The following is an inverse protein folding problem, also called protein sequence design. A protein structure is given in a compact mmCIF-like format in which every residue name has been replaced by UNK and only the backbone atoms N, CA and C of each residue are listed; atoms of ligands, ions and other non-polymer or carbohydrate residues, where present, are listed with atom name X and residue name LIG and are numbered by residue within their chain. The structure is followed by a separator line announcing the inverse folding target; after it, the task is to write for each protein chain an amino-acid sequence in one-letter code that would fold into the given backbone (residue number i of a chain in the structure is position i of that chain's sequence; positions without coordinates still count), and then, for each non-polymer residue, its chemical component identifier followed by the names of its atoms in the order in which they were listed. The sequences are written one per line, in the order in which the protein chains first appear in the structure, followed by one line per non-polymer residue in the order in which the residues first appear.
data_IF_493107478866
#
_entry.id   IF_493107478866
#
_cell.length_a   1.000
_cell.length_b   1.000
_cell.length_c   1.000
_cell.angle_alpha   90.00
_cell.angle_beta   90.00
_cell.angle_gamma   90.00
#
_symmetry.space_group_name_H-M   'P 1'
#
loop_
_entity.id
_entity.type
_entity.pdbx_description
1 polymer ?
#
# COMPACT_ATOMS: atom_id res chain seq x y z
N UNK A 1 -2.92 5.25 15.26
CA UNK A 1 -1.90 5.63 14.77
C UNK A 1 -1.55 5.05 13.22
N UNK A 2 -1.34 5.97 12.03
CA UNK A 2 -1.08 5.08 10.97
C UNK A 2 0.23 5.20 10.74
N UNK A 3 0.42 3.90 10.52
CA UNK A 3 2.37 4.06 10.71
C UNK A 3 2.87 4.23 9.23
N UNK A 4 2.14 4.25 8.24
CA UNK A 4 2.57 4.65 6.79
C UNK A 4 1.66 5.97 6.50
N UNK A 5 1.47 7.28 7.21
CA UNK A 5 1.08 8.45 6.97
C UNK A 5 1.97 9.06 6.18
N UNK A 6 1.54 9.77 5.05
CA UNK A 6 2.46 11.14 4.34
C UNK A 6 3.67 10.10 4.04
N UNK A 7 3.56 8.38 3.85
CA UNK A 7 4.70 8.19 2.85
C UNK A 7 4.14 7.47 1.31
N UNK A 8 4.97 7.89 0.47
CA UNK A 8 4.29 6.78 -0.96
C UNK A 8 4.82 6.29 -1.24
N UNK A 9 4.38 4.57 -1.98
CA UNK A 9 5.26 3.90 -2.27
C UNK A 9 4.93 3.53 -3.49
N UNK A 10 5.72 2.90 -4.33
CA UNK A 10 5.91 2.76 -5.75
C UNK A 10 5.43 1.46 -6.10
N UNK A 11 4.65 0.81 -6.53
CA UNK A 11 4.44 -0.91 -6.46
C UNK A 11 3.63 -1.49 -8.07
N UNK A 12 4.75 -1.94 -8.41
CA UNK A 12 4.71 -2.82 -9.74
C UNK A 12 3.89 -3.80 -9.51
N UNK A 13 2.67 -4.65 -10.56
CA UNK A 13 2.30 -5.46 -10.89
C UNK A 13 1.21 -5.61 -9.91
N UNK A 14 0.57 -4.27 -9.78
CA UNK A 14 -0.65 -4.47 -8.15
C UNK A 14 -2.05 -4.91 -9.14
N UNK A 15 -2.20 -5.47 -9.76
CA UNK A 15 -3.64 -5.60 -10.34
C UNK A 15 -4.24 -7.18 -9.75
N UNK A 16 -3.47 -7.81 -9.16
CA UNK A 16 -3.53 -9.04 -8.87
C UNK A 16 -2.95 -9.70 -7.87
N UNK A 17 -3.11 -10.81 -6.96
CA UNK A 17 -2.31 -11.17 -6.13
C UNK A 17 -1.73 -10.97 -4.75
N UNK A 18 -0.24 -10.99 -5.12
CA UNK A 18 0.74 -10.42 -3.62
C UNK A 18 0.76 -8.62 -3.63
N UNK A 19 0.99 -8.07 -5.10
CA UNK A 19 0.95 -6.84 -5.00
C UNK A 19 -0.14 -6.15 -4.83
N UNK A 20 -1.51 -6.94 -5.19
CA UNK A 20 -2.96 -6.26 -4.74
C UNK A 20 -2.98 -6.09 -2.95
N UNK A 21 -2.47 -7.09 -2.80
CA UNK A 21 -2.31 -7.44 -1.01
C UNK A 21 -1.75 -6.54 -0.10
N UNK A 22 -0.49 -6.08 -0.57
CA UNK A 22 0.45 -5.20 -0.19
C UNK A 22 0.11 -3.86 -0.59
N UNK A 23 -0.93 -3.34 -1.35
CA UNK A 23 -1.06 -1.75 -1.80
C UNK A 23 -2.08 -1.70 -1.23
N UNK A 24 -3.22 -2.64 -0.97
CA UNK A 24 -4.66 -2.52 0.31
C UNK A 24 -3.81 -2.42 1.78
N UNK A 25 -2.63 -3.34 2.00
CA UNK A 25 -2.34 -3.25 3.48
C UNK A 25 -1.63 -1.62 4.04
N UNK A 26 -0.95 -1.10 2.58
CA UNK A 26 -0.30 0.25 3.03
C UNK A 26 -1.24 1.36 3.27
N UNK A 27 -2.38 1.32 2.41
CA UNK A 27 -3.28 2.13 2.08
C UNK A 27 -4.11 2.11 3.41
N UNK A 28 -4.68 1.13 4.18
CA UNK A 28 -5.32 0.60 5.28
C UNK A 28 -4.48 1.25 6.84
N UNK A 29 -2.91 1.44 6.31
CA UNK A 29 -1.75 2.09 6.81
C UNK A 29 -1.88 3.56 6.79
N UNK A 30 -2.30 3.87 5.86
CA UNK A 30 -2.29 5.73 6.00
C UNK A 30 -1.56 6.17 4.74
N UNK A 31 -0.95 4.78 4.12
CA UNK A 31 0.11 5.46 2.51
C UNK A 31 -0.46 5.66 1.78
N UNK A 32 -0.06 6.72 0.89
CA UNK A 32 -0.78 7.02 -0.07
C UNK A 32 -0.19 6.63 -1.89
#
# INVERSE_FOLDING_TARGET
MSVFANKTFFITGASRGIGKAIALKLASEGAN
#
